data_IF_392961824218
#
_entry.id   IF_392961824218
#
_cell.length_a   1.000
_cell.length_b   1.000
_cell.length_c   1.000
_cell.angle_alpha   90.00
_cell.angle_beta   90.00
_cell.angle_gamma   90.00
#
_symmetry.space_group_name_H-M   'P 1'
#
loop_
_entity.id
_entity.type
_entity.pdbx_description
1 polymer ?
#
# COMPACT_ATOMS: atom_id res chain seq x y z
N UNK A 1 18.55 48.90 -30.40
CA UNK A 1 18.46 47.86 -31.58
C UNK A 1 17.74 46.73 -30.36
N UNK A 2 16.63 46.80 -30.24
CA UNK A 2 15.79 45.46 -29.99
C UNK A 2 16.27 44.07 -30.85
N UNK A 3 17.07 43.12 -30.16
CA UNK A 3 17.49 42.18 -30.37
C UNK A 3 16.40 41.55 -30.99
N UNK A 4 15.97 41.52 -32.32
CA UNK A 4 14.48 40.76 -32.69
C UNK A 4 14.76 39.11 -32.59
N UNK A 5 14.00 38.43 -31.77
CA UNK A 5 13.95 37.07 -30.98
C UNK A 5 13.71 36.37 -32.71
N UNK A 6 14.75 35.33 -32.83
CA UNK A 6 14.92 34.79 -34.00
C UNK A 6 13.92 33.97 -33.95
N UNK A 7 13.20 33.60 -35.11
CA UNK A 7 12.05 32.65 -35.56
C UNK A 7 12.31 31.05 -34.61
N UNK A 8 13.08 30.75 -34.26
CA UNK A 8 13.69 29.64 -33.73
C UNK A 8 13.42 29.45 -32.10
N UNK A 9 13.89 30.50 -31.45
CA UNK A 9 13.77 31.10 -29.95
C UNK A 9 12.34 31.63 -30.17
N UNK A 10 11.72 32.18 -30.75
CA UNK A 10 9.85 32.52 -30.19
C UNK A 10 9.42 31.07 -30.52
N UNK A 11 9.40 29.77 -31.23
CA UNK A 11 9.31 28.60 -30.93
C UNK A 11 9.41 28.21 -29.62
N UNK A 12 10.33 28.10 -29.09
CA UNK A 12 11.23 27.49 -28.12
C UNK A 12 10.42 28.37 -26.79
N UNK A 13 10.36 29.47 -26.88
CA UNK A 13 9.48 30.10 -26.24
C UNK A 13 8.00 29.91 -25.76
N UNK A 14 7.49 29.90 -26.83
CA UNK A 14 5.75 29.28 -26.97
C UNK A 14 6.16 28.15 -26.57
N UNK A 15 6.87 27.04 -26.82
CA UNK A 15 6.93 25.24 -26.07
C UNK A 15 7.14 25.37 -24.88
N UNK A 16 8.16 25.88 -24.43
CA UNK A 16 8.36 26.62 -22.63
C UNK A 16 7.15 26.48 -22.03
N UNK A 17 6.56 27.74 -22.87
CA UNK A 17 5.37 28.13 -22.49
C UNK A 17 4.05 26.86 -21.80
N UNK A 18 3.81 26.69 -23.18
CA UNK A 18 2.83 25.45 -23.42
C UNK A 18 3.20 23.89 -22.07
N UNK A 19 4.39 23.80 -22.15
CA UNK A 19 4.92 22.44 -21.27
C UNK A 19 4.70 23.13 -19.49
N UNK A 20 5.33 24.83 -19.68
CA UNK A 20 4.64 24.76 -18.26
C UNK A 20 3.51 25.15 -17.94
N UNK A 21 2.63 25.49 -18.68
CA UNK A 21 1.58 25.51 -18.63
C UNK A 21 0.79 23.95 -18.21
N UNK A 22 1.11 23.09 -18.94
CA UNK A 22 0.51 22.04 -18.66
C UNK A 22 1.10 21.45 -17.22
N UNK A 23 2.39 21.20 -17.32
CA UNK A 23 2.80 20.78 -15.55
C UNK A 23 2.01 21.47 -15.16
N UNK A 24 1.85 22.25 -14.78
CA UNK A 24 0.87 23.18 -13.56
C UNK A 24 -0.18 22.98 -13.49
N UNK A 25 -1.03 22.40 -14.35
CA UNK A 25 -2.22 21.99 -14.93
C UNK A 25 -2.35 20.09 -14.48
N UNK A 26 -1.44 19.51 -14.56
CA UNK A 26 -1.13 18.57 -14.09
C UNK A 26 -0.64 18.47 -12.87
N UNK A 27 -0.33 18.99 -12.16
CA UNK A 27 0.48 19.66 -10.53
C UNK A 27 -0.81 19.94 -9.86
N UNK A 28 -1.80 20.92 -10.40
CA UNK A 28 -3.28 21.00 -10.22
C UNK A 28 -4.30 19.87 -9.70
N UNK A 29 -4.43 18.96 -11.04
CA UNK A 29 -5.34 17.74 -11.36
C UNK A 29 -4.43 17.03 -10.22
N UNK A 30 -3.15 16.56 -10.08
CA UNK A 30 -3.48 15.93 -8.92
C UNK A 30 -3.06 15.82 -7.65
N UNK A 31 -2.95 17.09 -7.22
CA UNK A 31 -3.22 17.94 -5.87
C UNK A 31 -4.66 17.25 -5.70
N UNK A 32 -5.48 18.16 -6.31
CA UNK A 32 -7.12 17.91 -6.42
C UNK A 32 -8.05 16.54 -5.83
N UNK A 33 -6.56 15.80 -7.10
CA UNK A 33 -7.13 14.42 -6.96
C UNK A 33 -6.56 13.61 -5.24
N UNK A 34 -5.39 14.29 -5.09
CA UNK A 34 -4.85 13.13 -3.40
C UNK A 34 -5.82 14.29 -2.68
N UNK A 35 -6.37 15.08 -2.53
CA UNK A 35 -7.24 16.28 -1.60
C UNK A 35 -8.67 15.36 -1.57
N UNK A 36 -8.93 14.96 -2.80
CA UNK A 36 -10.08 13.89 -2.68
C UNK A 36 -10.07 12.86 -2.87
N UNK A 37 -9.28 12.02 -2.26
CA UNK A 37 -8.96 10.77 -1.82
C UNK A 37 -8.94 10.84 -0.29
N UNK A 38 -8.23 11.58 0.12
CA UNK A 38 -7.71 11.47 1.30
C UNK A 38 -9.30 12.55 1.97
N UNK A 39 -10.00 13.01 1.50
CA UNK A 39 -11.15 13.35 2.16
C UNK A 39 -12.45 12.19 2.15
N UNK A 40 -12.01 10.84 1.24
CA UNK A 40 -12.88 10.02 1.06
C UNK A 40 -12.29 9.33 2.24
N UNK A 41 -11.49 8.67 2.54
CA UNK A 41 -10.34 8.12 3.42
C UNK A 41 -11.11 8.45 4.77
N UNK A 42 -11.03 10.02 4.90
CA UNK A 42 -11.44 10.34 6.10
C UNK A 42 -12.75 9.88 6.75
N UNK A 43 -13.83 10.31 5.66
CA UNK A 43 -15.10 9.94 5.83
C UNK A 43 -15.13 8.66 5.78
N UNK A 44 -14.30 7.56 5.10
CA UNK A 44 -14.67 6.06 5.30
C UNK A 44 -14.37 5.57 7.20
N UNK A 45 -12.90 6.05 7.23
CA UNK A 45 -12.68 6.06 8.46
C UNK A 45 -13.42 6.48 9.86
N UNK A 46 -13.92 7.54 9.32
CA UNK A 46 -14.92 8.21 10.49
C UNK A 46 -16.34 7.27 10.85
N UNK A 47 -16.88 6.43 9.95
CA UNK A 47 -18.12 5.45 9.18
C UNK A 47 -17.39 4.33 10.55
N UNK A 48 -16.61 3.98 9.82
CA UNK A 48 -15.70 2.44 10.33
C UNK A 48 -15.42 2.86 12.62
N UNK A 49 -15.19 4.00 12.20
CA UNK A 49 -15.49 3.96 13.95
C UNK A 49 -16.60 4.37 14.55
N UNK A 50 -17.62 4.98 13.68
CA UNK A 50 -18.63 4.85 14.65
C UNK A 50 -19.49 3.48 14.26
N UNK A 51 -19.07 2.76 13.63
CA UNK A 51 -19.30 1.08 13.77
C UNK A 51 -18.94 -0.18 14.46
N UNK A 52 -17.86 0.70 14.92
CA UNK A 52 -16.94 -0.08 15.83
C UNK A 52 -17.50 0.44 17.26
N UNK A 53 -17.83 1.47 17.59
CA UNK A 53 -18.49 2.53 18.76
C UNK A 53 -20.27 1.72 18.78
N UNK A 54 -20.96 1.03 18.03
CA UNK A 54 -22.18 0.85 18.25
C UNK A 54 -21.56 -0.85 18.67
N UNK A 55 -20.53 -1.45 18.02
CA UNK A 55 -20.68 -2.91 18.11
C UNK A 55 -20.08 -2.77 19.57
N UNK A 56 -18.43 -1.97 20.00
CA UNK A 56 -18.18 -1.97 21.46
C UNK A 56 -19.52 -1.43 22.64
N UNK A 57 -20.72 -0.47 21.85
CA UNK A 57 -21.50 -0.56 22.76
C UNK A 57 -22.55 -1.26 23.12
N UNK A 58 -22.90 -2.30 22.13
CA UNK A 58 -23.44 -3.47 21.89
C UNK A 58 -22.80 -5.29 22.71
N UNK A 59 -21.77 -5.01 22.77
CA UNK A 59 -21.22 -5.97 22.95
C UNK A 59 -21.20 -6.80 24.42
N UNK A 60 -21.60 -5.94 25.37
CA UNK A 60 -22.25 -6.32 26.87
C UNK A 60 -23.71 -7.02 27.23
N UNK A 61 -24.17 -6.84 26.11
CA UNK A 61 -25.44 -7.82 25.55
C UNK A 61 -25.36 -8.58 24.44
N UNK A 62 -25.36 -8.71 23.32
CA UNK A 62 -24.94 -9.60 21.92
C UNK A 62 -23.54 -10.05 21.73
N UNK A 63 -22.31 -9.92 22.74
CA UNK A 63 -20.99 -10.38 22.35
C UNK A 63 -20.68 -11.74 22.92
N UNK A 64 -19.90 -12.05 22.07
CA UNK A 64 -18.90 -13.49 22.14
C UNK A 64 -19.01 -13.93 24.38
N UNK A 65 -19.55 -14.86 24.54
CA UNK A 65 -18.77 -14.96 26.28
C UNK A 65 -18.62 -16.21 26.68
N UNK A 66 -18.64 -17.27 25.54
CA UNK A 66 -18.28 -18.38 25.68
C UNK A 66 -17.99 -19.21 24.60
N UNK A 67 -17.10 -20.03 24.04
CA UNK A 67 -17.36 -21.53 23.05
C UNK A 67 -16.91 -22.49 23.77
N UNK A 68 -17.77 -23.62 23.58
CA UNK A 68 -17.31 -24.98 23.71
C UNK A 68 -17.70 -25.84 22.72
N UNK A 69 -16.47 -26.35 22.05
CA UNK A 69 -16.31 -27.39 20.77
C UNK A 69 -17.29 -26.47 19.49
N UNK A 70 -18.30 -26.86 19.09
CA UNK A 70 -19.08 -26.13 17.96
C UNK A 70 -19.94 -25.22 18.26
N UNK A 71 -20.26 -25.19 19.81
CA UNK A 71 -21.24 -24.15 19.93
C UNK A 71 -21.03 -23.19 20.89
N UNK A 72 -21.37 -21.99 20.52
CA UNK A 72 -21.00 -20.11 20.90
C UNK A 72 -22.00 -19.79 21.55
N UNK A 73 -21.87 -19.03 22.99
CA UNK A 73 -22.69 -18.70 24.09
C UNK A 73 -22.44 -17.02 23.43
N UNK A 74 -23.62 -16.36 23.01
CA UNK A 74 -23.44 -15.21 22.91
C UNK A 74 -23.97 -14.49 24.78
N UNK A 75 -23.84 -13.31 24.13
CA UNK A 75 -25.11 -12.11 26.03
C UNK A 75 -26.21 -12.62 25.61
N UNK A 76 -26.74 -12.61 24.38
CA UNK A 76 -28.41 -12.76 24.09
C UNK A 76 -28.60 -14.39 23.11
N UNK A 77 -27.59 -14.91 22.75
CA UNK A 77 -28.41 -16.18 22.30
C UNK A 77 -26.82 -17.58 21.86
N UNK A 78 -27.27 -18.60 21.86
CA UNK A 78 -26.68 -19.59 21.52
C UNK A 78 -26.89 -20.18 19.91
N UNK A 79 -25.82 -20.27 19.62
CA UNK A 79 -25.26 -20.65 18.02
C UNK A 79 -24.50 -22.06 17.84
N UNK A 80 -25.31 -22.58 17.21
CA UNK A 80 -24.43 -23.87 16.57
C UNK A 80 -25.08 -24.67 14.82
N UNK A 81 -24.31 -24.68 14.27
CA UNK A 81 -24.29 -24.98 12.79
C UNK A 81 -25.23 -24.10 12.00
N UNK A 82 -25.50 -22.89 11.88
CA UNK A 82 -25.97 -21.91 11.43
C UNK A 82 -27.16 -21.95 11.91
N UNK A 83 -27.48 -22.76 12.80
CA UNK A 83 -28.80 -22.53 14.24
C UNK A 83 -28.55 -21.68 15.10
N UNK A 84 -29.40 -20.60 15.16
CA UNK A 84 -29.25 -19.25 16.65
C UNK A 84 -30.52 -19.41 17.41
N UNK A 85 -30.33 -19.47 18.32
CA UNK A 85 -31.73 -19.18 19.36
C UNK A 85 -31.31 -18.78 20.70
N UNK A 86 -32.06 -17.62 20.22
CA UNK A 86 -32.49 -16.59 20.97
C UNK A 86 -32.39 -16.77 22.84
N UNK A 87 -31.54 -16.36 23.73
CA UNK A 87 -31.91 -16.41 24.74
C UNK A 87 -33.19 -15.76 25.57
N UNK A 88 -34.28 -16.05 26.14
CA UNK A 88 -35.13 -15.79 26.68
C UNK A 88 -35.37 -16.07 28.36
N UNK A 89 -36.17 -15.99 28.99
CA UNK A 89 -36.78 -16.18 30.26
C UNK A 89 -37.48 -18.20 30.05
N UNK A 90 -38.00 -18.15 28.80
CA UNK A 90 -38.42 -19.68 28.97
C UNK A 90 -37.68 -20.68 28.15
N UNK A 91 -36.38 -20.64 27.39
CA UNK A 91 -35.37 -21.69 27.16
C UNK A 91 -34.61 -22.37 28.40
N UNK A 92 -35.26 -23.38 27.83
CA UNK A 92 -34.19 -24.71 28.74
C UNK A 92 -33.26 -25.27 28.02
N UNK A 93 -32.10 -24.95 29.00
CA UNK A 93 -30.87 -25.81 28.54
C UNK A 93 -30.27 -26.71 29.55
N UNK A 94 -29.96 -27.71 28.52
CA UNK A 94 -29.60 -29.11 29.58
C UNK A 94 -28.44 -29.62 28.56
N UNK A 95 -27.87 -30.65 29.52
CA UNK A 95 -26.40 -31.52 29.45
C UNK A 95 -27.14 -32.78 29.40
N UNK A 96 -27.35 -33.75 28.30
CA UNK A 96 -27.51 -35.30 28.69
C UNK A 96 -26.18 -35.83 28.04
N UNK A 97 -25.77 -36.89 28.98
CA UNK A 97 -24.64 -37.95 29.19
C UNK A 97 -25.40 -39.68 28.50
N UNK A 98 -25.00 -39.70 27.44
CA UNK A 98 -25.20 -41.35 26.82
C UNK A 98 -23.85 -42.18 27.12
N UNK A 99 -24.32 -43.20 27.00
CA UNK A 99 -22.70 -44.26 27.03
C UNK A 99 -21.89 -44.63 27.76
N UNK A 100 -20.51 -45.30 27.98
CA UNK A 100 -19.80 -45.61 29.06
C UNK A 100 -18.52 -45.38 29.20
N UNK A 101 -18.23 -45.23 30.17
CA UNK A 101 -16.73 -45.25 30.14
C UNK A 101 -15.74 -46.32 30.87
N UNK A 102 -14.76 -47.22 30.21
CA UNK A 102 -14.31 -48.70 30.59
C UNK A 102 -13.09 -48.20 30.50
N UNK A 103 -11.97 -49.22 30.86
CA UNK A 103 -10.52 -49.25 30.21
C UNK A 103 -10.16 -50.32 30.47
N UNK A 104 -9.46 -50.80 29.98
CA UNK A 104 -8.91 -52.12 29.45
C UNK A 104 -6.86 -51.97 29.54
N UNK A 105 -6.66 -52.90 31.48
CA UNK A 105 -5.33 -52.59 31.21
C UNK A 105 -4.30 -53.89 30.58
N UNK A 106 -3.86 -54.01 29.56
CA UNK A 106 -2.95 -54.48 28.70
C UNK A 106 -1.35 -55.13 30.03
N UNK A 107 -1.58 -55.96 30.57
CA UNK A 107 0.02 -56.70 31.23
C UNK A 107 0.42 -57.59 29.85
N UNK A 108 1.75 -56.71 29.62
CA UNK A 108 2.60 -57.74 28.54
C UNK A 108 3.93 -58.15 29.29
N UNK A 109 4.49 -59.24 29.89
CA UNK A 109 5.55 -60.16 30.79
C UNK A 109 4.98 -61.01 31.74
N UNK A 110 5.07 -62.30 31.34
CA UNK A 110 5.10 -63.49 32.54
C UNK A 110 4.29 -64.83 31.83
N UNK A 111 5.06 -65.56 31.38
CA UNK A 111 4.75 -67.02 31.13
C UNK A 111 4.55 -68.04 31.86
N UNK A 112 3.73 -69.25 32.47
CA UNK A 112 2.87 -69.65 32.89
C UNK A 112 3.52 -70.56 34.14
N UNK A 113 2.64 -70.31 35.51
CA UNK A 113 2.77 -70.92 36.32
C UNK A 113 1.11 -71.44 36.33
N UNK A 114 0.61 -72.32 36.45
CA UNK A 114 -0.40 -72.89 36.63
C UNK A 114 -0.07 -73.26 38.30
N UNK A 115 -1.04 -72.74 39.03
CA UNK A 115 -0.78 -73.28 40.15
C UNK A 115 -0.81 -71.76 41.57
N UNK A 116 -1.46 -71.84 42.08
CA UNK A 116 -1.31 -71.47 43.57
C UNK A 116 -1.16 -69.43 44.45
N UNK A 117 -2.05 -69.12 43.47
CA UNK A 117 -2.85 -67.96 44.53
C UNK A 117 -4.28 -67.21 44.49
N UNK A 118 -4.88 -68.28 45.20
CA UNK A 118 -5.68 -67.92 45.97
C UNK A 118 -5.63 -65.96 45.69
N UNK A 119 -6.97 -65.26 45.49
CA UNK A 119 -8.14 -64.49 46.22
C UNK A 119 -7.28 -63.16 46.84
N UNK A 120 -7.06 -62.18 46.72
CA UNK A 120 -6.79 -61.12 47.13
C UNK A 120 -7.00 -59.77 46.27
N UNK A 121 -8.39 -59.25 46.49
CA UNK A 121 -8.29 -57.69 45.86
C UNK A 121 -7.37 -56.69 45.94
N UNK A 122 -7.00 -56.64 44.77
CA UNK A 122 -6.54 -54.75 45.43
C UNK A 122 -6.58 -53.90 43.90
N UNK A 123 -7.68 -53.13 43.72
CA UNK A 123 -7.27 -52.07 42.91
C UNK A 123 -6.52 -51.19 43.24
N UNK A 124 -5.40 -51.55 42.85
CA UNK A 124 -4.51 -50.51 43.13
C UNK A 124 -4.52 -49.20 41.48
N UNK A 125 -4.82 -48.04 42.25
CA UNK A 125 -4.62 -46.84 41.21
C UNK A 125 -3.55 -46.68 41.01
N UNK A 126 -2.97 -46.19 39.87
CA UNK A 126 -1.41 -45.90 39.36
C UNK A 126 -0.20 -46.05 40.33
N UNK A 127 0.68 -46.83 39.80
CA UNK A 127 2.05 -46.93 40.29
C UNK A 127 2.18 -47.08 41.82
N UNK A 128 2.67 -48.23 41.91
CA UNK A 128 3.32 -48.37 43.29
C UNK A 128 3.18 -50.14 43.60
N UNK A 129 3.41 -51.27 42.95
CA UNK A 129 4.03 -52.39 43.33
C UNK A 129 5.71 -52.79 42.96
N UNK A 130 6.76 -52.73 43.45
CA UNK A 130 7.57 -53.39 43.47
C UNK A 130 8.11 -54.34 44.09
N UNK A 131 7.35 -55.20 43.63
CA UNK A 131 7.79 -56.78 44.74
C UNK A 131 9.20 -57.53 43.76
N UNK A 132 10.25 -57.35 44.40
CA UNK A 132 11.54 -58.43 43.92
C UNK A 132 11.28 -59.78 43.00
N UNK A 133 12.63 -59.71 42.16
CA UNK A 133 12.48 -60.67 41.64
C UNK A 133 12.28 -60.76 39.85
N UNK A 134 13.34 -60.15 38.66
CA UNK A 134 13.21 -61.20 37.38
C UNK A 134 11.80 -60.87 36.96
N UNK A 135 11.21 -59.53 36.57
CA UNK A 135 10.74 -59.10 35.16
C UNK A 135 10.31 -58.43 34.91
N UNK A 136 10.83 -56.64 34.47
CA UNK A 136 10.35 -55.57 34.16
C UNK A 136 8.70 -56.35 33.91
N UNK A 137 7.67 -55.62 34.41
CA UNK A 137 6.09 -56.10 33.83
C UNK A 137 5.69 -54.11 33.76
N UNK A 138 5.60 -54.33 31.73
CA UNK A 138 5.01 -53.14 31.88
C UNK A 138 3.59 -53.10 31.17
N UNK A 139 2.86 -52.22 32.29
CA UNK A 139 1.32 -52.78 31.96
C UNK A 139 0.89 -50.96 31.20
N UNK A 140 0.21 -51.26 30.27
CA UNK A 140 -0.91 -49.97 29.26
C UNK A 140 -2.36 -50.32 30.30
N UNK A 141 -2.43 -49.09 30.29
CA UNK A 141 -3.93 -49.14 30.62
C UNK A 141 -4.29 -48.13 29.36
N UNK A 142 -5.28 -48.81 28.50
CA UNK A 142 -5.98 -48.38 27.50
C UNK A 142 -7.83 -47.53 28.22
N UNK A 143 -7.89 -46.25 27.76
CA UNK A 143 -9.20 -45.80 28.23
C UNK A 143 -10.19 -45.53 27.02
N UNK A 144 -11.03 -46.43 27.15
CA UNK A 144 -11.97 -45.93 25.77
C UNK A 144 -13.25 -45.20 26.85
N UNK A 145 -13.47 -44.14 26.26
CA UNK A 145 -14.72 -43.42 26.42
C UNK A 145 -15.84 -43.28 25.05
N UNK A 146 -16.92 -44.18 25.66
CA UNK A 146 -18.24 -44.43 24.83
C UNK A 146 -18.64 -43.31 24.57
N UNK A 147 -18.65 -42.31 25.40
CA UNK A 147 -19.48 -41.29 25.67
C UNK A 147 -20.18 -40.26 25.08
N UNK A 148 -21.44 -40.15 24.69
CA UNK A 148 -21.85 -39.19 23.97
C UNK A 148 -22.09 -37.99 24.65
N UNK A 149 -22.00 -36.69 24.36
CA UNK A 149 -22.50 -35.70 25.50
C UNK A 149 -23.15 -35.14 24.19
N UNK A 150 -24.55 -34.18 24.55
CA UNK A 150 -25.32 -33.64 23.91
C UNK A 150 -25.82 -32.24 24.81
N UNK A 151 -25.71 -31.10 24.49
CA UNK A 151 -25.98 -30.23 24.76
C UNK A 151 -27.50 -29.81 23.96
N UNK A 152 -28.51 -29.80 24.73
CA UNK A 152 -30.04 -29.68 23.87
C UNK A 152 -30.48 -28.02 25.04
N UNK A 153 -30.83 -27.30 23.94
CA UNK A 153 -31.52 -26.13 24.09
C UNK A 153 -32.98 -26.05 23.28
N UNK A 154 -33.93 -25.70 24.28
CA UNK A 154 -35.25 -25.60 24.01
C UNK A 154 -36.06 -24.33 24.40
N UNK A 155 -36.84 -23.69 22.99
CA UNK A 155 -37.97 -22.43 23.72
C UNK A 155 -38.84 -22.28 22.48
N UNK A 156 -39.82 -21.35 23.19
CA UNK A 156 -40.75 -21.35 21.97
C UNK A 156 -40.53 -21.10 20.88
N UNK A 157 -39.58 -20.74 20.56
CA UNK A 157 -39.01 -20.50 19.27
C UNK A 157 -38.20 -21.50 18.30
N UNK A 158 -37.96 -22.20 19.29
CA UNK A 158 -37.36 -23.48 18.50
C UNK A 158 -36.53 -24.05 19.49
N UNK A 159 -35.73 -25.46 18.76
CA UNK A 159 -34.77 -26.30 19.48
C UNK A 159 -33.47 -26.20 19.10
N UNK A 160 -32.02 -26.80 19.31
CA UNK A 160 -31.21 -26.44 19.19
C UNK A 160 -30.75 -28.09 19.83
N UNK A 161 -30.06 -28.99 19.23
CA UNK A 161 -29.32 -30.26 19.69
C UNK A 161 -27.93 -30.40 19.47
N UNK A 162 -26.64 -29.77 19.98
CA UNK A 162 -25.33 -29.85 19.74
C UNK A 162 -24.61 -31.17 20.35
N UNK A 163 -23.95 -32.02 19.89
CA UNK A 163 -22.78 -33.02 20.40
C UNK A 163 -21.69 -32.58 20.83
N UNK A 164 -21.37 -32.43 21.87
CA UNK A 164 -20.04 -32.37 22.48
C UNK A 164 -19.61 -33.59 22.64
N UNK A 165 -17.90 -33.61 22.46
CA UNK A 165 -16.84 -34.28 22.30
C UNK A 165 -16.68 -34.45 24.43
N UNK A 166 -16.95 -35.68 25.12
CA UNK A 166 -16.95 -35.97 26.09
C UNK A 166 -16.03 -35.44 27.06
N UNK A 167 -14.86 -35.24 26.11
CA UNK A 167 -13.55 -34.55 27.14
C UNK A 167 -13.96 -32.83 27.87
N UNK A 168 -14.92 -32.39 26.99
CA UNK A 168 -15.52 -31.08 27.29
C UNK A 168 -16.70 -31.23 27.95
N UNK A 169 -17.16 -32.27 28.47
CA UNK A 169 -18.51 -32.24 29.23
C UNK A 169 -18.71 -31.06 30.58
N UNK A 170 -17.64 -31.26 31.12
CA UNK A 170 -17.38 -30.00 32.30
C UNK A 170 -17.98 -28.69 31.55
N UNK A 171 -17.24 -28.26 30.85
CA UNK A 171 -17.36 -26.88 29.97
C UNK A 171 -18.93 -26.76 29.62
N UNK A 172 -19.14 -27.20 28.77
CA UNK A 172 -20.66 -27.55 28.57
C UNK A 172 -21.99 -27.24 29.56
N UNK A 173 -21.14 -27.99 30.90
CA UNK A 173 -22.46 -27.77 31.90
C UNK A 173 -22.06 -26.13 32.25
N UNK A 174 -20.43 -26.10 32.59
CA UNK A 174 -19.94 -24.50 32.65
C UNK A 174 -20.61 -23.29 32.15
N UNK A 175 -21.25 -23.72 30.79
CA UNK A 175 -21.68 -22.70 29.40
C UNK A 175 -22.90 -22.68 29.92
N UNK A 176 -24.02 -24.10 29.55
CA UNK A 176 -25.07 -23.92 30.60
C UNK A 176 -25.17 -22.98 32.14
N UNK A 177 -24.33 -23.04 32.54
CA UNK A 177 -24.46 -22.49 33.97
C UNK A 177 -24.50 -20.93 33.43
N UNK A 178 -23.74 -20.17 32.64
CA UNK A 178 -23.13 -19.40 32.43
C UNK A 178 -24.25 -18.47 31.84
N UNK A 179 -25.30 -19.94 30.95
CA UNK A 179 -26.23 -19.08 29.82
C UNK A 179 -27.92 -18.48 30.82
N UNK A 180 -27.74 -19.60 32.34
CA UNK A 180 -28.40 -19.64 33.46
C UNK A 180 -28.32 -18.09 33.51
N UNK A 181 -27.12 -17.71 34.15
CA UNK A 181 -27.00 -16.33 34.42
C UNK A 181 -27.34 -15.30 33.89
N UNK A 182 -26.86 -15.46 32.33
CA UNK A 182 -26.69 -14.34 31.25
C UNK A 182 -28.36 -14.31 31.09
N UNK A 183 -29.89 -15.50 31.10
CA UNK A 183 -31.00 -15.19 31.16
C UNK A 183 -31.26 -14.19 32.34
N UNK A 184 -30.59 -14.80 33.56
CA UNK A 184 -31.38 -13.93 34.86
C UNK A 184 -31.07 -12.39 34.70
N UNK A 185 -29.81 -12.33 34.53
CA UNK A 185 -29.85 -10.52 33.92
C UNK A 185 -29.68 -9.61 32.17
N UNK A 186 -30.47 -10.86 31.30
CA UNK A 186 -31.26 -10.10 30.20
C UNK A 186 -31.77 -8.33 30.40
N UNK A 187 -32.84 -8.93 31.27
CA UNK A 187 -33.48 -7.25 30.65
C UNK A 187 -32.19 -6.17 31.51
N UNK A 188 -31.89 -6.52 32.33
CA UNK A 188 -30.99 -5.29 33.18
C UNK A 188 -29.77 -5.36 31.65
N UNK A 189 -29.02 -5.91 31.40
CA UNK A 189 -27.97 -5.98 30.27
C UNK A 189 -28.85 -5.00 29.48
N UNK A 190 -29.84 -5.11 28.60
CA UNK A 190 -30.14 -4.81 27.61
C UNK A 190 -30.57 -3.49 28.07
N UNK A 191 -31.31 -3.00 29.14
CA UNK A 191 -31.66 -1.68 29.38
C UNK A 191 -30.34 -0.97 29.85
N UNK A 192 -29.03 -1.17 29.92
CA UNK A 192 -27.59 -0.68 30.24
C UNK A 192 -27.34 -0.33 28.96
N UNK A 193 -27.82 -1.16 28.04
CA UNK A 193 -27.07 -0.97 26.71
C UNK A 193 -27.80 0.22 25.55
N UNK A 194 -28.89 0.28 25.93
CA UNK A 194 -30.45 0.75 25.32
C UNK A 194 -29.80 2.32 24.81
N UNK A 195 -29.32 2.97 26.07
CA UNK A 195 -29.09 4.22 25.91
C UNK A 195 -27.89 4.12 24.93
N UNK A 196 -26.44 3.78 25.39
CA UNK A 196 -25.63 3.76 24.97
C UNK A 196 -25.52 3.61 23.27
N UNK A 197 -26.15 2.34 22.89
CA UNK A 197 -26.59 1.87 21.62
C UNK A 197 -27.51 2.76 21.23
N UNK A 198 -27.87 3.63 21.08
CA UNK A 198 -29.23 4.70 20.74
C UNK A 198 -27.99 5.82 20.08
N UNK A 199 -27.15 6.39 21.13
CA UNK A 199 -26.36 7.50 21.22
C UNK A 199 -25.40 7.37 20.33
N UNK A 200 -24.68 5.83 20.02
CA UNK A 200 -23.31 5.41 19.28
C UNK A 200 -24.04 5.42 17.34
N UNK A 201 -25.28 4.81 17.21
CA UNK A 201 -26.15 4.52 16.24
C UNK A 201 -27.00 5.99 15.53
N UNK A 202 -26.93 6.86 16.33
CA UNK A 202 -27.52 8.45 15.99
C UNK A 202 -25.92 9.06 15.80
N UNK A 203 -24.68 8.70 16.10
CA UNK A 203 -23.62 9.14 15.42
C UNK A 203 -23.21 8.70 14.31
N UNK A 204 -23.68 7.38 14.62
CA UNK A 204 -23.41 6.54 13.03
C UNK A 204 -24.17 7.69 11.94
N UNK A 205 -25.45 7.83 11.95
CA UNK A 205 -26.11 8.20 10.94
C UNK A 205 -25.98 9.80 10.36
N UNK A 206 -25.32 10.02 11.83
CA UNK A 206 -25.00 12.11 11.58
C UNK A 206 -23.55 11.83 11.02
N UNK A 207 -22.15 10.72 10.98
CA UNK A 207 -21.35 10.56 10.43
C UNK A 207 -21.85 9.99 9.07
N UNK A 208 -22.88 9.18 8.31
CA UNK A 208 -23.42 8.98 7.13
C UNK A 208 -23.38 10.06 6.18
N UNK A 209 -24.24 10.83 7.02
CA UNK A 209 -25.59 12.11 6.21
C UNK A 209 -24.31 13.40 5.82
N UNK A 210 -23.22 13.36 7.02
CA UNK A 210 -21.95 14.60 6.55
C UNK A 210 -21.16 14.31 5.73
N UNK A 211 -21.43 14.42 4.47
CA UNK A 211 -20.70 14.01 2.92
C UNK A 211 -20.01 15.51 3.07
N UNK A 212 -20.56 16.29 3.32
CA UNK A 212 -20.42 17.39 2.54
C UNK A 212 -18.75 17.75 1.93
N UNK A 213 -17.77 17.68 3.18
CA UNK A 213 -16.34 17.70 2.60
C UNK A 213 -16.12 17.00 1.52
N UNK A 214 -16.30 15.60 1.95
CA UNK A 214 -15.82 14.55 0.29
C UNK A 214 -16.50 14.95 -1.50
N UNK A 215 -17.83 15.54 -0.96
CA UNK A 215 -18.69 15.59 -2.04
C UNK A 215 -18.28 16.92 -2.80
N UNK A 216 -17.62 18.12 -1.67
CA UNK A 216 -17.08 19.32 -2.36
C UNK A 216 -15.93 18.95 -2.38
N UNK A 217 -14.60 18.26 -2.50
CA UNK A 217 -13.72 18.14 -3.13
C UNK A 217 -13.69 17.39 -4.08
N UNK A 218 -14.46 16.18 -4.15
CA UNK A 218 -14.63 15.89 -5.21
C UNK A 218 -15.36 16.04 -6.17
N UNK A 219 -16.24 17.19 -6.58
CA UNK A 219 -16.67 17.91 -6.95
C UNK A 219 -15.72 19.04 -7.73
N UNK A 220 -14.92 19.47 -6.80
CA UNK A 220 -13.66 20.76 -7.10
C UNK A 220 -12.87 19.87 -7.80
N UNK A 221 -12.12 18.55 -7.93
CA UNK A 221 -11.37 17.44 -8.76
C UNK A 221 -11.84 17.32 -10.26
N UNK A 222 -12.87 17.59 -9.95
CA UNK A 222 -13.89 17.26 -11.66
C UNK A 222 -13.98 18.66 -11.84
N UNK A 223 -14.31 19.62 -11.62
CA UNK A 223 -14.05 21.01 -11.38
C UNK A 223 -12.69 21.15 -12.09
N UNK A 224 -11.83 21.24 -11.50
CA UNK A 224 -10.29 21.22 -12.14
C UNK A 224 -9.97 20.41 -13.54
N UNK A 225 -10.00 19.25 -13.29
CA UNK A 225 -10.16 17.96 -14.23
C UNK A 225 -10.69 18.82 -15.66
N UNK A 226 -12.22 19.44 -15.76
CA UNK A 226 -12.50 19.51 -17.15
C UNK A 226 -11.84 20.45 -17.12
N UNK A 227 -11.56 21.50 -16.57
CA UNK A 227 -11.47 22.84 -16.76
C UNK A 227 -9.97 22.97 -17.60
N UNK A 228 -10.21 22.67 -18.92
CA UNK A 228 -8.48 22.67 -19.57
C UNK A 228 -8.36 23.69 -20.50
N UNK A 229 -9.00 25.10 -20.18
CA UNK A 229 -8.84 26.54 -20.80
C UNK A 229 -8.03 27.05 -20.79
N UNK A 230 -7.22 26.93 -19.81
CA UNK A 230 -5.40 27.03 -19.93
C UNK A 230 -4.47 26.72 -20.96
N UNK A 231 -4.98 25.38 -20.81
CA UNK A 231 -3.76 24.40 -21.75
C UNK A 231 -4.34 24.67 -23.39
N UNK A 232 -5.06 24.76 -23.78
CA UNK A 232 -6.01 24.75 -24.66
C UNK A 232 -5.68 26.28 -25.14
N UNK A 233 -5.55 27.29 -24.86
CA UNK A 233 -5.20 28.57 -25.04
C UNK A 233 -3.93 28.46 -25.21
N UNK A 234 -2.52 27.80 -24.11
CA UNK A 234 -1.56 27.92 -24.82
C UNK A 234 -0.97 27.57 -25.46
N UNK A 235 -1.95 26.07 -26.04
CA UNK A 235 -1.11 25.21 -27.53
C UNK A 235 -2.25 25.96 -28.30
N UNK A 236 -3.31 26.85 -28.67
CA UNK A 236 -3.56 27.64 -29.35
C UNK A 236 -2.40 28.47 -29.95
N UNK A 237 -1.79 29.50 -28.88
CA UNK A 237 -0.67 30.52 -28.61
C UNK A 237 0.80 29.99 -29.50
N UNK A 238 1.03 28.45 -28.97
CA UNK A 238 1.64 27.76 -29.73
C UNK A 238 1.98 27.52 -31.12
N UNK A 239 0.67 27.15 -31.68
CA UNK A 239 0.24 27.03 -32.99
C UNK A 239 0.13 28.20 -33.88
N UNK A 240 -0.47 29.28 -32.84
CA UNK A 240 -0.39 30.36 -33.86
C UNK A 240 0.92 30.91 -34.25
N UNK A 241 2.05 30.92 -32.74
CA UNK A 241 3.33 31.22 -33.45
C UNK A 241 4.05 30.22 -34.24
N UNK A 242 3.70 28.75 -34.51
CA UNK A 242 4.66 28.10 -35.58
C UNK A 242 4.15 28.07 -36.80
N UNK A 243 2.51 28.69 -36.87
CA UNK A 243 1.85 28.81 -38.33
C UNK A 243 2.32 30.27 -38.88
N UNK A 244 3.51 31.02 -37.63
CA UNK A 244 3.09 32.32 -38.61
C UNK A 244 4.75 32.40 -39.02
N UNK A 245 5.39 31.44 -38.61
CA UNK A 245 6.63 31.60 -39.60
C UNK A 245 7.22 30.32 -40.44
N UNK A 246 7.43 31.36 -41.48
CA UNK A 246 8.08 30.63 -42.63
C UNK A 246 8.96 29.51 -42.77
N UNK A 247 8.61 28.01 -42.83
CA UNK A 247 9.93 27.34 -43.18
C UNK A 247 11.30 27.59 -43.72
N UNK A 248 11.37 28.64 -44.54
CA UNK A 248 12.11 28.90 -45.19
C UNK A 248 13.14 30.26 -44.19
N UNK A 249 12.56 30.42 -43.03
CA UNK A 249 13.08 31.57 -42.53
C UNK A 249 14.15 30.74 -41.24
N UNK A 250 13.29 29.59 -40.78
CA UNK A 250 14.17 28.90 -40.44
C UNK A 250 15.12 28.34 -40.86
N UNK A 251 15.36 27.85 -41.84
CA UNK A 251 16.76 27.13 -42.96
C UNK A 251 17.41 28.84 -42.75
N UNK A 252 16.94 29.99 -43.56
CA UNK A 252 17.88 30.75 -43.27
C UNK A 252 18.77 31.23 -41.77
N UNK A 253 18.39 30.99 -40.66
CA UNK A 253 18.65 31.28 -39.19
C UNK A 253 19.76 30.34 -39.08
N UNK A 254 19.26 29.11 -39.11
CA UNK A 254 20.15 27.87 -39.33
C UNK A 254 21.61 28.18 -40.01
N UNK A 255 21.43 28.16 -41.35
CA UNK A 255 22.21 29.20 -42.17
C UNK A 255 23.39 29.60 -41.39
N UNK A 256 22.52 31.33 -41.61
CA UNK A 256 23.25 32.07 -40.50
C UNK A 256 24.40 31.84 -39.49
N UNK A 257 23.71 31.31 -37.89
CA UNK A 257 24.45 30.55 -37.38
C UNK A 257 25.43 29.45 -37.75
N UNK A 258 25.34 28.84 -38.95
CA UNK A 258 26.31 27.80 -39.32
C UNK A 258 27.72 28.91 -39.83
N UNK A 259 27.35 30.00 -40.60
CA UNK A 259 27.86 30.55 -41.55
C UNK A 259 28.64 31.68 -40.41
N UNK A 260 27.97 32.31 -39.04
CA UNK A 260 28.90 32.40 -38.06
C UNK A 260 29.64 31.61 -37.58
N UNK A 261 29.49 30.56 -37.33
CA UNK A 261 30.74 29.38 -36.51
C UNK A 261 31.53 29.19 -37.21
N UNK A 262 31.14 28.99 -39.15
CA UNK A 262 32.31 28.26 -39.04
C UNK A 262 33.33 30.17 -39.55
N UNK A 263 32.83 31.16 -40.41
CA UNK A 263 33.57 32.18 -40.41
C UNK A 263 34.38 32.62 -38.41
N UNK A 264 33.94 32.17 -37.44
CA UNK A 264 34.77 31.76 -36.61
C UNK A 264 36.08 30.63 -36.80
N UNK A 265 35.67 29.73 -36.55
CA UNK A 265 36.67 28.34 -36.86
C UNK A 265 37.18 28.70 -37.97
N UNK A 266 37.23 29.40 -39.01
CA UNK A 266 37.92 30.09 -39.76
C UNK A 266 39.11 31.10 -39.54
N UNK A 267 38.80 31.93 -38.41
CA UNK A 267 39.53 32.94 -38.33
C UNK A 267 40.81 32.94 -37.07
N UNK A 268 40.17 31.50 -36.64
CA UNK A 268 41.00 30.94 -35.67
C UNK A 268 42.34 29.49 -36.54
N UNK A 269 41.68 29.56 -37.16
CA UNK A 269 42.55 28.65 -38.78
C UNK A 269 43.44 29.66 -39.51
N UNK A 270 42.96 30.99 -39.58
CA UNK A 270 43.88 31.75 -40.16
C UNK A 270 45.02 32.19 -39.33
N UNK A 271 44.76 32.04 -38.14
CA UNK A 271 45.63 32.68 -36.82
C UNK A 271 47.20 31.86 -36.65
N UNK A 272 46.31 30.32 -36.19
CA UNK A 272 47.33 29.25 -36.11
C UNK A 272 47.74 29.18 -37.48
N UNK A 273 47.54 29.25 -39.35
CA UNK A 273 48.67 29.57 -40.10
C UNK A 273 49.32 30.59 -40.23
N UNK A 274 49.30 31.78 -40.10
CA UNK A 274 50.23 32.76 -39.26
C UNK A 274 51.03 32.72 -38.70
N UNK A 275 50.67 31.66 -37.51
CA UNK A 275 51.57 32.00 -36.58
C UNK A 275 52.94 31.00 -37.39
N UNK A 276 51.94 29.18 -37.46
CA UNK A 276 53.31 28.57 -38.29
C UNK A 276 53.95 28.90 -39.27
N UNK A 277 53.43 29.73 -40.29
CA UNK A 277 54.32 30.11 -41.20
C UNK A 277 55.59 31.34 -40.54
N UNK A 278 55.21 32.14 -39.22
CA UNK A 278 56.37 32.80 -38.46
C UNK A 278 57.30 31.84 -38.06
N UNK A 279 56.67 30.63 -37.28
CA UNK A 279 57.81 29.76 -37.39
C UNK A 279 58.69 29.19 -37.84
N UNK A 280 58.17 28.56 -39.27
CA UNK A 280 58.62 28.34 -40.40
C UNK A 280 59.66 29.11 -40.39
N UNK A 281 59.32 30.83 -41.15
CA UNK A 281 60.05 31.45 -41.45
C UNK A 281 61.24 31.80 -40.39
N UNK A 282 60.72 31.86 -39.37
CA UNK A 282 61.96 32.36 -38.62
C UNK A 282 63.36 30.70 -38.46
N UNK A 283 62.86 29.52 -38.51
CA UNK A 283 63.44 28.42 -38.45
C UNK A 283 64.44 28.11 -39.96
N UNK A 284 63.86 28.40 -40.88
CA UNK A 284 64.53 28.54 -42.38
C UNK A 284 65.07 30.27 -42.12
N UNK A 285 65.26 30.50 -41.61
CA UNK A 285 66.15 32.10 -41.65
C UNK A 285 67.78 31.45 -40.16
N UNK A 286 67.36 31.05 -39.74
CA UNK A 286 67.92 30.32 -38.57
C UNK A 286 69.01 29.35 -39.26
N UNK A 287 68.20 28.08 -39.72
CA UNK A 287 69.16 27.58 -40.25
C UNK A 287 69.90 27.41 -41.76
N UNK A 288 69.21 28.61 -42.64
CA UNK A 288 69.61 28.81 -43.95
C UNK A 288 70.43 30.10 -44.15
N UNK A 289 71.16 30.65 -43.65
CA UNK A 289 71.47 32.34 -43.76
C UNK A 289 71.67 32.73 -45.05
N UNK A 290 72.12 31.90 -46.13
CA UNK A 290 72.21 32.27 -47.44
C UNK A 290 71.08 32.45 -48.39
N UNK A 291 69.74 31.38 -48.01
CA UNK A 291 68.69 31.53 -48.78
C UNK A 291 67.53 32.46 -48.40
N UNK A 292 68.19 33.68 -47.72
CA UNK A 292 67.00 34.71 -47.16
C UNK A 292 65.45 34.37 -47.88
N UNK A 293 65.14 33.88 -49.39
CA UNK A 293 64.03 34.38 -50.12
C UNK A 293 62.83 33.75 -49.25
N UNK A 294 63.29 32.30 -48.57
CA UNK A 294 62.34 31.78 -48.16
C UNK A 294 61.87 32.29 -46.97
N UNK A 295 62.57 32.41 -46.42
CA UNK A 295 62.12 33.40 -45.15
C UNK A 295 61.04 34.55 -44.94
N UNK A 296 61.94 35.25 -45.81
CA UNK A 296 61.04 36.25 -46.60
C UNK A 296 59.80 36.55 -46.87
N UNK A 297 59.53 34.82 -48.05
CA UNK A 297 58.58 34.56 -48.26
C UNK A 297 57.26 34.18 -47.46
N UNK A 298 57.97 33.64 -46.39
CA UNK A 298 56.86 33.04 -45.42
C UNK A 298 56.15 33.88 -44.35
N UNK A 299 57.43 35.24 -44.19
CA UNK A 299 57.15 36.41 -43.47
C UNK A 299 55.95 36.88 -44.12
N UNK A 300 55.97 37.08 -45.33
CA UNK A 300 54.87 38.05 -45.99
C UNK A 300 53.75 36.77 -46.51
N UNK A 301 53.54 36.02 -46.16
CA UNK A 301 52.53 35.00 -46.35
C UNK A 301 51.62 35.26 -44.99
N UNK A 302 52.49 34.95 -43.57
CA UNK A 302 51.96 35.55 -42.68
C UNK A 302 51.39 37.39 -42.17
N UNK A 303 52.11 37.75 -42.78
CA UNK A 303 51.54 38.91 -42.89
C UNK A 303 50.60 39.45 -43.67
N UNK A 304 49.82 39.01 -44.77
CA UNK A 304 48.90 39.17 -45.94
C UNK A 304 47.94 38.36 -45.13
N UNK A 305 48.30 37.15 -44.41
CA UNK A 305 47.23 36.59 -43.11
C UNK A 305 46.66 37.31 -41.98
N UNK A 306 47.78 38.09 -40.97
CA UNK A 306 47.07 38.72 -40.30
C UNK A 306 46.43 40.15 -40.42
N UNK A 307 46.68 41.04 -41.82
CA UNK A 307 46.29 41.88 -42.43
C UNK A 307 44.91 41.67 -42.88
N UNK A 308 44.52 40.31 -43.47
CA UNK A 308 43.42 39.97 -43.91
C UNK A 308 42.04 40.07 -42.76
N UNK A 309 42.61 39.33 -41.49
CA UNK A 309 42.03 39.08 -40.32
C UNK A 309 41.73 40.68 -39.83
N UNK A 310 42.66 41.49 -39.87
CA UNK A 310 42.36 42.81 -38.98
C UNK A 310 41.79 43.74 -39.47
N UNK A 311 42.08 43.79 -41.34
CA UNK A 311 40.60 44.31 -41.94
C UNK A 311 39.57 44.05 -41.76
N UNK A 312 39.16 42.87 -41.41
CA UNK A 312 38.06 42.46 -41.63
C UNK A 312 37.63 42.50 -40.23
N UNK A 313 38.13 42.74 -38.86
CA UNK A 313 37.75 42.66 -37.84
C UNK A 313 37.49 44.74 -37.51
N UNK A 314 38.02 45.39 -38.42
CA UNK A 314 38.14 46.78 -38.17
C UNK A 314 36.82 47.02 -39.27
N UNK A 315 36.76 46.34 -40.65
CA UNK A 315 35.30 46.76 -41.66
C UNK A 315 34.53 46.38 -40.43
N UNK A 316 33.86 45.34 -39.89
CA UNK A 316 32.98 45.22 -38.53
C UNK A 316 32.55 45.98 -37.83
N UNK A 317 33.68 46.96 -37.30
CA UNK A 317 33.28 47.87 -36.37
C UNK A 317 33.10 49.00 -36.97
N UNK A 318 32.91 49.18 -38.24
CA UNK A 318 32.58 50.95 -38.60
C UNK A 318 30.77 50.71 -39.14
N UNK A 319 30.35 49.21 -39.33
CA UNK A 319 29.18 49.29 -39.94
C UNK A 319 28.42 48.62 -38.70
N UNK A 320 28.81 48.48 -37.17
CA UNK A 320 28.24 48.64 -36.43
C UNK A 320 27.83 49.83 -35.51
#
# INVERSE_FOLDING_TARGET
>A
MGDEIGPQERIRQAESKLEEVKAAYEAKVEQARKDSEEAKQRYESRIEQCKQAVADASAPYDGLVMEVGPVKLYGDRIEYENNLLKLDDRIEITVSTSGNVYSDTKISGGGPSIGGALVGGVIAGEAGAIVGGTKKITSSTETHDARGVFLTAVSDAGSLVAPIDPQHELDARNLTAKAKYLIRTLEKRESEVEGPVSDAKEKLDEAMRDTAEANELSQRYEQIKSDTSEVDAAKAEYESVVSSIDPSEIRAEKLAKVKRHFSRAMQVVKILLALFFIALGLEYWLDYPQSAVGGIVSLLLADALIVSTVHRARARKVMQ
#
